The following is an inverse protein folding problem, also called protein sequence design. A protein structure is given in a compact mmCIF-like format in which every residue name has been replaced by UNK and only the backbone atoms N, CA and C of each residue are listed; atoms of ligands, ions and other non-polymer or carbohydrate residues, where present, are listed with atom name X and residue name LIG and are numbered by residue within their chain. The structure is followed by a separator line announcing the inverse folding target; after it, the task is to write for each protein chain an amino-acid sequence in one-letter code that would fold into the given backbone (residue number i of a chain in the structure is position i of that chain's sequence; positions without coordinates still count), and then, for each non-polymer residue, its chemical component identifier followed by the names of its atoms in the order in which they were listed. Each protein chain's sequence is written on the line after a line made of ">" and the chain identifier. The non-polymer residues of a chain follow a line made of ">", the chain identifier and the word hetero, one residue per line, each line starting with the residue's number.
data_IF_724818000912
#
_entry.id   IF_724818000912
#
_cell.length_a   1.000
_cell.length_b   1.000
_cell.length_c   1.000
_cell.angle_alpha   90.00
_cell.angle_beta   90.00
_cell.angle_gamma   90.00
#
_symmetry.space_group_name_H-M   'P 1'
#
loop_
_entity.id
_entity.type
_entity.pdbx_description
1 polymer ?
#
# COMPACT_ATOMS: atom_id res chain seq x y z
N UNK A 1 -5.33 6.40 -14.53
CA UNK A 1 -5.34 6.74 -12.90
C UNK A 1 -4.60 7.81 -12.65
N UNK A 2 -5.54 8.96 -12.08
CA UNK A 2 -5.29 9.95 -11.09
C UNK A 2 -3.85 9.33 -9.66
N UNK A 3 -3.96 8.65 -9.22
CA UNK A 3 -3.13 8.38 -8.20
C UNK A 3 -1.44 8.42 -8.88
N UNK A 4 -1.31 7.91 -9.94
CA UNK A 4 -0.12 7.99 -10.55
C UNK A 4 0.38 9.62 -10.88
N UNK A 5 -0.44 10.48 -10.48
CA UNK A 5 0.59 11.65 -10.20
C UNK A 5 0.56 11.96 -8.90
N UNK A 6 0.41 11.41 -8.12
CA UNK A 6 0.96 11.52 -6.42
C UNK A 6 1.86 10.10 -6.33
N UNK A 7 2.35 9.62 -7.57
CA UNK A 7 3.63 8.59 -7.13
C UNK A 7 4.89 9.47 -7.36
N UNK A 8 6.02 8.68 -6.37
CA UNK A 8 7.51 9.49 -6.44
C UNK A 8 8.10 8.43 -7.63
N UNK A 9 9.37 8.97 -8.43
CA UNK A 9 10.10 8.35 -9.11
C UNK A 9 10.23 6.93 -9.12
N UNK A 10 10.53 6.64 -7.69
CA UNK A 10 10.93 5.40 -7.10
C UNK A 10 9.77 4.36 -6.53
N UNK A 11 7.79 5.03 -6.85
CA UNK A 11 6.90 4.71 -6.36
C UNK A 11 6.32 3.93 -7.95
N UNK A 12 6.95 5.11 -8.90
CA UNK A 12 6.44 4.25 -10.58
C UNK A 12 6.90 3.42 -10.86
N UNK A 13 8.35 3.31 -10.45
CA UNK A 13 9.09 1.94 -10.96
C UNK A 13 8.45 0.64 -9.68
N UNK A 14 8.30 0.94 -8.87
CA UNK A 14 7.26 0.18 -8.05
C UNK A 14 5.99 -0.41 -9.05
N UNK A 15 5.61 0.23 -9.53
CA UNK A 15 4.45 0.18 -9.82
C UNK A 15 4.55 -0.27 -11.49
N UNK A 16 5.64 -0.37 -12.17
CA UNK A 16 5.85 -0.71 -13.02
C UNK A 16 6.67 -2.58 -12.84
N UNK A 17 7.28 -2.54 -12.10
CA UNK A 17 7.25 -4.01 -11.54
C UNK A 17 6.44 -4.90 -10.87
N UNK A 18 5.43 -4.34 -10.49
CA UNK A 18 3.65 -5.35 -10.59
C UNK A 18 3.60 -5.37 -11.35
N UNK A 19 3.34 -4.85 -11.98
CA UNK A 19 2.80 -4.79 -14.06
C UNK A 19 3.45 -6.04 -14.28
N UNK A 20 4.44 -5.87 -14.67
CA UNK A 20 5.68 -6.87 -15.08
C UNK A 20 5.60 -8.35 -14.31
N UNK A 21 5.22 -8.65 -13.25
CA UNK A 21 4.99 -9.55 -12.53
C UNK A 21 3.41 -9.83 -12.49
N UNK A 22 2.72 -9.26 -13.44
CA UNK A 22 1.66 -10.20 -13.67
C UNK A 22 -0.02 -9.70 -12.71
N UNK A 23 0.55 -8.45 -11.92
CA UNK A 23 -0.93 -7.49 -11.12
C UNK A 23 -1.55 -6.41 -12.44
N UNK A 24 -2.60 -6.49 -11.84
CA UNK A 24 -3.24 -5.81 -12.40
C UNK A 24 -3.56 -4.76 -11.58
N UNK A 25 -3.14 -3.28 -11.76
CA UNK A 25 -3.37 -2.16 -10.82
C UNK A 25 -4.52 -1.06 -11.01
N UNK A 26 -5.70 -1.31 -10.12
CA UNK A 26 -6.82 -0.20 -10.54
C UNK A 26 -7.02 1.02 -9.53
N UNK A 27 -8.17 1.65 -9.78
CA UNK A 27 -8.18 2.93 -8.31
C UNK A 27 -9.96 3.28 -8.90
N UNK A 28 -10.84 3.66 -7.23
CA UNK A 28 -11.27 3.74 -6.97
C UNK A 28 -12.31 2.70 -7.53
N UNK A 29 -12.25 1.45 -7.49
CA UNK A 29 -13.31 0.64 -7.46
C UNK A 29 -14.56 0.18 -6.30
N UNK A 30 -15.32 -0.24 -6.84
CA UNK A 30 -16.86 -0.71 -5.83
C UNK A 30 -15.98 -0.91 -4.17
N UNK A 31 -15.13 -1.84 -4.18
CA UNK A 31 -14.32 -2.38 -2.90
C UNK A 31 -13.83 -0.92 -2.40
N UNK A 32 -13.68 0.22 -2.24
CA UNK A 32 -13.21 1.43 -2.14
C UNK A 32 -14.30 2.20 -1.04
N UNK A 33 -16.14 1.46 -1.68
CA UNK A 33 -16.80 2.08 -0.78
C UNK A 33 -17.05 1.87 -0.14
N UNK A 34 -17.15 0.13 0.45
CA UNK A 34 -17.11 -0.70 1.59
C UNK A 34 -16.84 -0.32 3.03
N UNK A 35 -15.76 0.91 2.52
CA UNK A 35 -15.20 1.18 4.25
C UNK A 35 -13.99 2.46 3.27
N UNK A 36 -14.80 3.66 4.21
CA UNK A 36 -14.30 5.30 3.48
C UNK A 36 -12.63 5.33 4.30
N UNK A 37 -12.13 4.23 5.31
CA UNK A 37 -11.04 4.06 5.56
C UNK A 37 -10.22 3.88 5.19
N UNK A 38 -10.81 2.73 3.91
CA UNK A 38 -9.56 1.83 3.19
C UNK A 38 -8.70 3.20 2.48
N UNK A 39 -7.63 3.08 2.03
CA UNK A 39 -6.53 3.25 0.72
C UNK A 39 -6.02 2.57 -0.18
N UNK A 40 -6.14 1.11 0.08
CA UNK A 40 -5.25 0.00 -0.72
C UNK A 40 -6.01 -1.10 -0.63
N UNK A 41 -6.33 -1.97 -1.35
CA UNK A 41 -6.52 -3.16 -1.61
C UNK A 41 -5.86 -4.31 -2.42
N UNK A 42 -5.70 -5.47 -1.86
CA UNK A 42 -5.27 -6.47 -2.26
C UNK A 42 -5.94 -7.94 -2.76
N UNK A 43 -6.74 -8.00 -3.63
CA UNK A 43 -7.21 -9.37 -4.00
C UNK A 43 -6.71 -10.14 -4.12
N UNK A 44 -6.05 -11.18 -3.39
CA UNK A 44 -5.34 -12.56 -4.06
C UNK A 44 -5.52 -13.47 -4.91
N UNK A 45 -7.10 -13.21 -5.44
CA UNK A 45 -7.51 -14.38 -6.41
C UNK A 45 -6.98 -13.65 -7.89
N UNK A 46 -7.56 -12.57 -8.23
CA UNK A 46 -7.18 -11.65 -9.50
C UNK A 46 -5.69 -11.51 -9.48
N UNK A 47 -4.99 -11.93 -8.54
CA UNK A 47 -3.62 -10.53 -8.41
C UNK A 47 -3.87 -9.09 -9.32
N UNK A 48 -4.84 -9.02 -8.03
CA UNK A 48 -5.29 -7.11 -8.54
C UNK A 48 -5.02 -5.91 -7.09
N UNK A 49 -4.20 -5.37 -7.45
CA UNK A 49 -4.54 -3.92 -6.78
C UNK A 49 -5.51 -2.86 -6.83
N UNK A 50 -6.25 -2.48 -6.09
CA UNK A 50 -7.25 -1.29 -5.92
C UNK A 50 -6.43 -0.20 -4.41
N UNK A 51 -6.37 0.86 -5.56
CA UNK A 51 -5.81 1.82 -4.91
C UNK A 51 -6.87 3.52 -4.36
N UNK A 52 -7.45 3.07 -3.56
CA UNK A 52 -8.51 4.33 -3.01
C UNK A 52 -8.24 5.47 -3.02
N UNK A 53 -8.57 6.21 -4.41
CA UNK A 53 -7.61 7.70 -4.60
C UNK A 53 -8.26 8.17 -3.85
N UNK A 54 -10.01 8.67 -3.63
CA UNK A 54 -10.83 9.46 -3.24
C UNK A 54 -10.78 9.23 -1.69
N UNK A 55 -11.06 7.74 -1.11
CA UNK A 55 -10.76 7.63 0.17
C UNK A 55 -9.56 8.72 0.96
N UNK A 56 -8.22 8.61 0.06
CA UNK A 56 -7.22 8.86 0.49
C UNK A 56 -6.91 10.65 0.57
N UNK A 57 -8.05 11.46 -0.33
CA UNK A 57 -8.02 12.34 -0.64
C UNK A 57 -8.92 12.91 0.61
N UNK A 58 -10.47 12.36 0.92
CA UNK A 58 -10.92 12.93 1.46
C UNK A 58 -10.56 12.86 3.32
N UNK A 59 -9.55 11.66 3.75
CA UNK A 59 -9.15 11.53 4.94
C UNK A 59 -8.06 12.53 4.99
N UNK A 60 -6.97 12.77 4.06
CA UNK A 60 -6.09 14.00 4.40
C UNK A 60 -6.73 14.77 4.09
N UNK A 61 -7.87 15.81 3.32
CA UNK A 61 -8.54 17.01 3.45
C UNK A 61 -7.69 17.64 1.53
N UNK A 62 -7.54 16.60 1.42
CA UNK A 62 -6.85 17.36 0.03
C UNK A 62 -7.94 18.54 -0.76
N UNK A 63 -6.99 19.30 -1.15
CA UNK A 63 -7.42 20.67 -1.92
C UNK A 63 -6.81 20.95 -3.45
N UNK A 64 -8.18 21.06 -4.11
CA UNK A 64 -8.23 21.48 -5.24
C UNK A 64 -7.38 23.10 -5.08
N UNK A 65 -6.59 23.23 -4.96
CA UNK A 65 -5.94 24.68 -5.41
C UNK A 65 -5.17 25.40 -6.26
N UNK A 66 -5.77 26.01 -6.95
CA UNK A 66 -4.66 26.76 -8.24
C UNK A 66 -3.34 27.01 -7.75
N UNK A 67 -2.74 27.71 -6.77
CA UNK A 67 -1.50 28.24 -6.27
C UNK A 67 -0.62 27.01 -5.57
N UNK A 68 0.30 26.94 -6.12
CA UNK A 68 1.82 26.16 -6.04
C UNK A 68 1.62 25.18 -4.61
N UNK A 69 2.01 23.99 -4.82
CA UNK A 69 2.38 22.99 -3.20
C UNK A 69 1.65 23.31 -1.73
N UNK A 70 0.37 23.33 -1.43
CA UNK A 70 0.08 23.20 -0.75
C UNK A 70 0.28 22.14 0.30
N UNK A 71 1.21 21.98 2.00
CA UNK A 71 1.47 21.41 2.29
C UNK A 71 0.37 19.67 2.55
N UNK A 72 -0.50 20.89 2.85
CA UNK A 72 -1.37 19.65 2.56
C UNK A 72 -1.76 18.46 1.96
N UNK A 73 -1.78 18.59 0.28
CA UNK A 73 -1.55 17.80 -0.41
C UNK A 73 -0.33 16.72 -0.57
N UNK A 74 0.83 16.86 -0.03
CA UNK A 74 1.58 16.01 0.65
C UNK A 74 0.86 15.22 1.31
N UNK A 75 0.14 15.41 2.40
CA UNK A 75 -0.57 14.17 3.05
C UNK A 75 -1.09 13.07 2.19
N UNK A 76 -1.98 13.49 1.18
CA UNK A 76 -2.66 12.41 0.35
C UNK A 76 -1.67 11.80 -1.06
N UNK A 77 -0.27 12.55 -0.72
CA UNK A 77 0.74 11.94 -1.68
C UNK A 77 1.54 10.77 -0.83
N UNK A 78 1.42 11.48 0.22
CA UNK A 78 2.01 10.20 1.46
C UNK A 78 1.20 9.21 1.75
N UNK A 79 0.30 9.32 1.83
CA UNK A 79 -0.77 8.37 2.24
C UNK A 79 -1.54 7.07 0.63
N UNK A 80 -1.31 7.57 -0.69
CA UNK A 80 -0.95 7.04 -1.83
C UNK A 80 0.05 5.76 -2.17
N UNK A 81 1.31 7.04 -1.54
CA UNK A 81 2.51 6.54 -1.89
C UNK A 81 2.76 4.97 -1.05
N UNK A 82 2.13 5.05 0.54
CA UNK A 82 1.97 4.05 1.37
C UNK A 82 1.37 2.88 1.19
N UNK A 83 -0.16 3.38 0.48
CA UNK A 83 -0.59 2.33 0.17
C UNK A 83 -0.42 1.24 -0.98
N UNK A 84 0.09 2.02 -1.78
CA UNK A 84 0.90 1.11 -2.71
C UNK A 84 1.90 0.10 -2.48
N UNK A 85 2.94 0.83 -1.96
CA UNK A 85 3.87 0.06 -0.84
C UNK A 85 2.97 -1.32 -0.06
N UNK A 86 2.47 -0.45 0.53
CA UNK A 86 1.67 -1.54 1.18
C UNK A 86 1.12 -2.78 0.63
N UNK A 87 0.16 -2.51 -0.25
CA UNK A 87 -0.12 -3.77 -1.40
C UNK A 87 0.96 -4.43 -1.83
N UNK A 88 1.63 -3.42 -2.46
CA UNK A 88 2.87 -4.29 -2.93
C UNK A 88 3.45 -4.99 -2.13
N UNK A 89 3.78 -4.84 -0.32
CA UNK A 89 4.32 -6.24 0.22
C UNK A 89 3.66 -7.30 0.19
N UNK A 90 2.00 -7.53 0.24
CA UNK A 90 1.14 -8.31 0.07
C UNK A 90 1.73 -9.36 -1.27
N UNK A 91 1.57 -8.41 -2.39
CA UNK A 91 2.09 -8.94 -3.85
C UNK A 91 3.30 -10.04 -3.50
N UNK A 92 4.56 -8.96 -3.26
CA UNK A 92 5.68 -10.19 -2.60
C UNK A 92 5.43 -11.26 -1.69
N UNK A 93 4.83 -10.80 -0.82
CA UNK A 93 4.14 -12.33 0.33
C UNK A 93 3.38 -12.96 -0.37
N UNK A 94 2.79 -13.03 -1.67
CA UNK A 94 2.10 -14.00 -2.69
C UNK A 94 3.27 -14.79 -3.32
N UNK A 95 3.78 -13.90 -3.95
CA UNK A 95 5.03 -14.29 -4.78
C UNK A 95 5.99 -15.23 -3.51
N UNK A 96 6.22 -14.76 -2.37
CA UNK A 96 7.05 -15.65 -1.49
C UNK A 96 6.04 -16.83 -1.05
N UNK A 97 5.70 -17.68 -1.72
CA UNK A 97 4.81 -18.77 -1.55
C UNK A 97 3.62 -18.86 -0.25
N UNK A 98 3.17 -17.42 -0.05
CA UNK A 98 2.48 -16.65 0.68
C UNK A 98 2.89 -16.44 2.02
N UNK A 99 4.13 -16.56 2.05
CA UNK A 99 4.75 -16.68 3.81
C UNK A 99 5.89 -14.61 3.73
N UNK A 100 6.24 -14.65 4.94
CA UNK A 100 6.91 -12.99 5.39
C UNK A 100 8.55 -13.03 4.67
N UNK A 101 8.33 -11.90 4.55
CA UNK A 101 10.45 -12.26 3.83
C UNK A 101 10.77 -11.65 5.17
N UNK A 102 10.58 -11.48 6.19
CA UNK A 102 11.19 -11.07 7.33
C UNK A 102 11.27 -12.02 8.48
N UNK A 103 11.94 -11.67 9.92
CA UNK A 103 11.53 -12.13 11.04
C UNK A 103 10.43 -11.18 11.50
N UNK A 104 9.18 -11.63 12.31
CA UNK A 104 8.23 -10.66 12.51
C UNK A 104 8.16 -10.34 14.02
N UNK A 105 9.27 -11.11 14.74
CA UNK A 105 10.02 -10.26 16.25
C UNK A 105 10.66 -9.59 16.30
N UNK A 106 11.02 -9.18 15.35
CA UNK A 106 11.83 -7.87 15.15
C UNK A 106 11.36 -6.81 14.91
N UNK A 107 9.99 -6.86 13.94
CA UNK A 107 8.80 -6.09 13.13
C UNK A 107 7.83 -5.53 14.13
N UNK A 108 7.24 -6.01 15.18
CA UNK A 108 6.43 -5.30 16.34
C UNK A 108 7.12 -4.21 16.72
N UNK A 109 8.02 -4.67 17.47
CA UNK A 109 8.81 -3.45 18.36
C UNK A 109 9.50 -2.41 17.36
N UNK A 110 8.97 -2.08 16.18
CA UNK A 110 9.08 -1.32 15.59
C UNK A 110 8.18 -0.35 15.12
N UNK A 111 6.60 -1.30 15.31
CA UNK A 111 5.95 -0.13 15.11
C UNK A 111 5.25 1.00 16.41
N UNK A 112 4.98 1.95 15.67
CA UNK A 112 4.47 2.97 16.27
C UNK A 112 3.00 2.61 16.96
N UNK A 113 2.49 2.95 18.10
CA UNK A 113 1.01 2.80 18.22
C UNK A 113 0.07 3.04 17.47
N UNK A 114 -0.31 4.02 16.67
CA UNK A 114 -0.95 4.59 15.94
C UNK A 114 -1.11 3.08 14.73
N UNK A 115 -0.18 2.47 14.42
CA UNK A 115 -0.33 1.75 13.40
C UNK A 115 -1.04 0.25 14.20
N UNK A 116 -1.11 0.03 15.26
CA UNK A 116 -1.49 -0.95 16.07
C UNK A 116 -3.26 -0.93 15.85
N UNK A 117 -3.89 0.20 15.85
CA UNK A 117 -4.90 0.57 15.67
C UNK A 117 -5.33 -0.16 13.86
N UNK A 118 -4.55 0.78 12.88
CA UNK A 118 -4.67 -0.03 11.57
C UNK A 118 -4.71 -0.93 11.58
N UNK A 119 -3.27 -1.76 12.44
CA UNK A 119 -3.34 -3.00 12.39
C UNK A 119 -4.60 -4.47 12.66
N UNK A 120 -4.97 -3.89 14.04
CA UNK A 120 -6.40 -4.53 13.95
C UNK A 120 -7.65 -4.42 13.20
N UNK A 121 -7.47 -3.13 12.67
CA UNK A 121 -8.55 -2.86 11.69
C UNK A 121 -8.40 -3.51 10.43
N UNK A 122 -7.03 -3.97 10.15
CA UNK A 122 -6.44 -5.08 8.62
C UNK A 122 -6.82 -6.17 9.37
N UNK A 123 -6.51 -6.68 10.27
CA UNK A 123 -6.40 -7.84 10.42
C UNK A 123 -8.04 -8.91 11.01
N UNK A 124 -8.46 -7.80 11.62
CA UNK A 124 -9.83 -8.07 11.88
C UNK A 124 -11.06 -7.73 10.40
N UNK A 125 -10.79 -7.20 9.44
CA UNK A 125 -11.57 -7.16 8.50
C UNK A 125 -11.48 -8.05 6.92
N UNK A 126 -9.87 -7.96 6.99
CA UNK A 126 -9.36 -8.49 5.81
C UNK A 126 -8.71 -9.88 6.20
N UNK A 127 -8.16 -10.48 4.78
CA UNK A 127 -7.92 -11.89 5.04
C UNK A 127 -6.59 -12.50 5.36
N UNK A 128 -5.68 -11.38 5.98
CA UNK A 128 -4.56 -10.82 5.69
C UNK A 128 -4.21 -11.72 7.73
N UNK A 129 -2.96 -12.45 7.84
CA UNK A 129 -2.04 -12.77 9.14
C UNK A 129 -2.09 -11.98 9.46
N UNK A 130 -1.81 -12.07 10.72
CA UNK A 130 -1.13 -10.48 11.68
C UNK A 130 0.27 -10.52 11.39
N UNK A 131 0.91 -11.44 11.07
CA UNK A 131 2.61 -11.04 10.94
C UNK A 131 2.42 -10.85 9.36
N UNK A 132 1.92 -11.20 8.45
CA UNK A 132 1.69 -9.89 6.87
C UNK A 132 1.48 -8.57 7.02
N UNK A 133 0.32 -8.43 7.77
CA UNK A 133 -0.10 -6.99 7.79
C UNK A 133 0.81 -6.19 8.57
N UNK A 134 1.80 -6.56 9.77
CA UNK A 134 2.82 -6.41 10.65
C UNK A 134 3.87 -5.70 9.49
N UNK A 135 4.47 -6.76 8.74
CA UNK A 135 5.47 -6.65 7.57
C UNK A 135 5.06 -5.73 6.51
N UNK A 136 3.61 -5.32 6.54
CA UNK A 136 3.58 -4.56 4.79
C UNK A 136 3.47 -3.28 5.73
N UNK A 137 3.53 -3.11 7.07
CA UNK A 137 3.17 -1.91 7.75
C UNK A 137 4.15 -1.49 7.93
N UNK A 138 5.74 -2.23 8.06
CA UNK A 138 7.13 -1.93 8.19
C UNK A 138 7.67 -1.62 6.74
N UNK A 139 7.27 -2.40 5.77
CA UNK A 139 7.39 -2.34 4.67
C UNK A 139 7.17 -1.06 3.59
N UNK A 140 5.81 -0.47 4.05
CA UNK A 140 5.04 0.52 3.06
C UNK A 140 6.16 1.77 3.76
N UNK A 141 7.16 1.91 4.54
CA UNK A 141 7.93 3.28 4.71
C UNK A 141 9.20 3.05 3.98
N UNK A 142 9.57 1.96 3.17
CA UNK A 142 10.92 1.25 3.03
C UNK A 142 11.08 1.34 1.40
N UNK A 143 10.36 2.10 0.49
CA UNK A 143 10.28 2.32 -0.86
C UNK A 143 11.33 0.85 -1.66
N UNK A 144 12.55 1.35 -1.65
CA UNK A 144 13.77 0.66 -1.88
C UNK A 144 14.12 -0.64 -1.79
N UNK A 145 13.69 -0.99 -0.38
CA UNK A 145 13.32 -2.57 -0.47
C UNK A 145 12.11 -2.95 -0.54
N UNK A 146 11.03 -2.50 -0.68
CA UNK A 146 10.08 -3.08 -1.50
C UNK A 146 10.73 -3.46 -3.34
N UNK A 147 10.52 -2.26 -3.30
CA UNK A 147 11.23 -2.37 -5.19
C UNK A 147 12.65 -3.59 -5.11
N UNK A 148 13.33 -3.96 -4.69
CA UNK A 148 13.93 -5.18 -4.47
C UNK A 148 13.78 -6.38 -4.19
N UNK A 149 12.64 -6.34 -3.07
CA UNK A 149 11.90 -7.40 -2.82
C UNK A 149 10.69 -7.79 -4.10
N UNK A 150 10.33 -7.27 -4.88
CA UNK A 150 9.37 -7.26 -5.75
C UNK A 150 10.39 -8.05 -7.07
N UNK A 151 11.55 -7.35 -7.35
CA UNK A 151 12.36 -7.88 -8.16
C UNK A 151 12.92 -9.18 -7.74
N UNK A 152 13.50 -9.85 -6.55
CA UNK A 152 13.51 -11.07 -5.55
C UNK A 152 12.52 -11.74 -5.86
N UNK A 153 11.37 -11.73 -5.69
CA UNK A 153 10.72 -12.80 -5.28
C UNK A 153 9.06 -12.98 -6.66
N UNK A 154 9.02 -11.91 -7.39
CA UNK A 154 7.77 -11.86 -8.35
C UNK A 154 8.52 -11.71 -9.44
N UNK A 155 9.79 -11.52 -9.95
CA UNK A 155 10.28 -11.59 -11.30
C UNK A 155 11.51 -12.99 -11.19
#
# INVERSE_FOLDING_TARGET
>A
MEFIIFLSKLDKEILELLIKANYIVEENKIECLVNKEIKGLHNFEENKIIICTENAKRKTNYRVTKQKRNKDNFKTELAIRKALRHEATHAIQKCNNNKTVGNIKNLEGKLHQRKKKALEFSTSNFSGTYAKEVEAYVLEDKPKKVKNLIKKYCL
#
